data_IF_939530879553
#
_entry.id   IF_939530879553
#
_cell.length_a   1.000
_cell.length_b   1.000
_cell.length_c   1.000
_cell.angle_alpha   90.00
_cell.angle_beta   90.00
_cell.angle_gamma   90.00
#
_symmetry.space_group_name_H-M   'P 1'
#
loop_
_entity.id
_entity.type
_entity.pdbx_description
1 polymer ?
#
# COMPACT_ATOMS: atom_id res chain seq x y z
N UNK A 1 -6.01 -19.00 -25.48
CA UNK A 1 -5.87 -17.08 -25.16
C UNK A 1 -5.95 -16.71 -23.96
N UNK A 2 -5.47 -15.90 -23.04
CA UNK A 2 -5.99 -15.24 -21.60
C UNK A 2 -7.08 -14.21 -21.96
N UNK A 3 -7.87 -14.96 -20.96
CA UNK A 3 -9.18 -13.85 -20.77
C UNK A 3 -9.20 -12.70 -20.16
N UNK A 4 -8.34 -12.02 -20.71
CA UNK A 4 -7.56 -10.73 -20.62
C UNK A 4 -6.28 -10.27 -20.09
N UNK A 5 -5.80 -9.06 -19.77
CA UNK A 5 -4.70 -8.95 -19.36
C UNK A 5 -4.29 -8.65 -18.18
N UNK A 6 -3.50 -9.50 -17.49
CA UNK A 6 -3.38 -9.80 -16.35
C UNK A 6 -2.14 -8.88 -15.51
N UNK A 7 -2.24 -8.02 -14.90
CA UNK A 7 -1.71 -6.86 -14.12
C UNK A 7 -0.42 -7.66 -13.10
N UNK A 8 0.50 -7.97 -13.62
CA UNK A 8 1.94 -8.54 -12.84
C UNK A 8 1.99 -7.54 -11.74
N UNK A 9 2.36 -5.97 -12.40
CA UNK A 9 2.86 -5.34 -11.67
C UNK A 9 1.67 -4.11 -11.14
N UNK A 10 1.15 -4.22 -9.96
CA UNK A 10 0.19 -2.87 -9.39
C UNK A 10 1.03 -1.66 -9.35
N UNK A 11 0.21 -0.70 -9.70
CA UNK A 11 0.89 0.99 -8.94
C UNK A 11 0.06 1.11 -7.58
N UNK A 12 0.76 1.99 -6.69
CA UNK A 12 0.38 2.96 -5.99
C UNK A 12 -1.18 3.34 -6.16
N UNK A 13 -1.85 3.62 -5.26
CA UNK A 13 -3.26 4.78 -5.33
C UNK A 13 -2.92 6.11 -5.15
N UNK A 14 -4.12 7.18 -5.43
CA UNK A 14 -3.98 8.67 -5.48
C UNK A 14 -3.04 9.06 -4.01
N UNK A 15 -3.46 8.43 -3.39
CA UNK A 15 -2.77 8.51 -1.82
C UNK A 15 -2.75 7.30 -1.63
N UNK A 16 -1.32 7.08 -1.47
CA UNK A 16 -0.94 5.94 -0.88
C UNK A 16 -0.48 5.68 0.69
N UNK A 17 -1.00 4.29 1.37
CA UNK A 17 -1.15 4.66 2.27
C UNK A 17 0.31 4.67 3.55
N UNK A 18 1.77 4.22 2.70
CA UNK A 18 2.46 4.62 3.31
C UNK A 18 3.37 6.28 3.58
N UNK A 19 1.57 7.32 3.01
CA UNK A 19 1.61 8.64 3.53
C UNK A 19 1.41 8.74 5.06
N UNK A 20 0.38 7.44 5.20
CA UNK A 20 0.20 7.60 6.96
C UNK A 20 0.82 6.79 7.68
N UNK A 21 1.39 5.93 6.98
CA UNK A 21 2.26 4.36 8.06
C UNK A 21 3.12 5.34 8.53
N UNK A 22 3.55 5.29 9.70
CA UNK A 22 4.52 6.32 10.94
C UNK A 22 4.72 4.85 12.29
N UNK A 23 5.51 5.78 13.11
CA UNK A 23 5.73 4.62 14.43
C UNK A 23 5.67 5.57 15.15
N UNK A 24 4.71 5.15 15.95
CA UNK A 24 4.50 6.33 17.72
C UNK A 24 5.65 6.33 18.69
N UNK A 25 5.81 7.48 19.71
CA UNK A 25 6.51 6.92 20.76
C UNK A 25 6.83 5.89 21.44
N UNK A 26 6.45 5.06 21.46
CA UNK A 26 6.13 3.17 22.15
C UNK A 26 6.52 3.03 21.24
N UNK A 27 6.59 2.95 20.36
CA UNK A 27 7.42 2.07 18.70
C UNK A 27 6.25 0.95 18.65
N UNK A 28 5.31 1.63 18.24
CA UNK A 28 3.97 0.79 17.55
C UNK A 28 3.73 1.29 15.62
N UNK A 29 3.66 0.68 15.23
CA UNK A 29 3.46 0.84 13.83
C UNK A 29 2.30 1.28 13.75
N UNK A 30 1.46 2.65 13.48
CA UNK A 30 0.44 3.22 12.99
C UNK A 30 0.32 3.48 11.82
N UNK A 31 -1.14 3.58 11.21
CA UNK A 31 -1.18 3.43 9.93
C UNK A 31 -1.16 3.05 8.62
N UNK A 32 -0.71 1.35 9.43
CA UNK A 32 -0.52 0.22 8.75
C UNK A 32 -1.75 -0.56 8.01
N UNK A 33 -3.04 -0.24 9.01
CA UNK A 33 -4.24 -1.04 8.94
C UNK A 33 -5.32 0.23 9.41
#
# INVERSE_FOLDING_TARGET
ALCGEMQTMPGLGKTPAAMNVDIDEHGETVGLF
#
